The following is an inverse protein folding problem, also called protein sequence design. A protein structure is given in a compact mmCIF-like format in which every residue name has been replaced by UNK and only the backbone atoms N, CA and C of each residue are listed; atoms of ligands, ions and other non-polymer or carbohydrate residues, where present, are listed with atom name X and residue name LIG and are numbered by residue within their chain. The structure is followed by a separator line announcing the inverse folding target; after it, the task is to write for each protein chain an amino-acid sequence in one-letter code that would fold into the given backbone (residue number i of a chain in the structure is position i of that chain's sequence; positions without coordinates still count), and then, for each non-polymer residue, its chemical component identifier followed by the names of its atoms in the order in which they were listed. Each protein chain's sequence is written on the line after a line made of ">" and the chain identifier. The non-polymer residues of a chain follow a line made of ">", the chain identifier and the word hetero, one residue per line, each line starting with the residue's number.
data_IF_669543853898
#
_entry.id   IF_669543853898
#
_cell.length_a   1.000
_cell.length_b   1.000
_cell.length_c   1.000
_cell.angle_alpha   90.00
_cell.angle_beta   90.00
_cell.angle_gamma   90.00
#
_symmetry.space_group_name_H-M   'P 1'
#
loop_
_entity.id
_entity.type
_entity.pdbx_description
1 polymer ?
#
# COMPACT_ATOMS: atom_id res chain seq x y z
N UNK A 1 27.25 -8.11 -20.17
CA UNK A 1 26.98 -9.02 -18.92
C UNK A 1 26.60 -7.61 -18.09
N UNK A 2 27.82 -6.94 -17.60
CA UNK A 2 27.15 -5.61 -16.69
C UNK A 2 25.78 -5.16 -16.50
N UNK A 3 25.67 -4.84 -17.57
CA UNK A 3 24.44 -3.95 -17.87
C UNK A 3 22.66 -5.06 -18.36
N UNK A 4 22.94 -6.15 -18.16
CA UNK A 4 21.80 -6.80 -17.98
C UNK A 4 21.25 -7.24 -16.68
N UNK A 5 22.93 -7.50 -15.76
CA UNK A 5 22.76 -7.56 -14.23
C UNK A 5 22.30 -6.57 -13.25
N UNK A 6 22.36 -5.21 -14.27
CA UNK A 6 21.82 -4.32 -13.66
C UNK A 6 20.19 -3.86 -13.96
N UNK A 7 20.13 -4.74 -15.36
CA UNK A 7 18.42 -4.48 -15.10
C UNK A 7 17.37 -5.19 -14.57
N UNK A 8 18.53 -6.74 -14.05
CA UNK A 8 17.94 -7.61 -13.99
C UNK A 8 17.35 -7.05 -12.25
N UNK A 9 18.61 -6.57 -12.12
CA UNK A 9 18.40 -6.22 -10.08
C UNK A 9 17.20 -5.21 -9.58
N UNK A 10 17.12 -4.27 -10.70
CA UNK A 10 15.76 -3.22 -10.89
C UNK A 10 14.68 -4.13 -10.83
N UNK A 11 14.50 -4.53 -11.89
CA UNK A 11 13.37 -5.57 -12.42
C UNK A 11 13.22 -6.03 -10.94
N UNK A 12 14.12 -7.43 -10.58
CA UNK A 12 13.22 -7.55 -9.40
C UNK A 12 13.13 -6.95 -7.87
N UNK A 13 13.54 -5.69 -8.09
CA UNK A 13 12.98 -5.27 -7.07
C UNK A 13 11.11 -4.93 -6.99
N UNK A 14 10.94 -4.41 -8.43
CA UNK A 14 9.57 -4.44 -8.80
C UNK A 14 8.85 -5.11 -8.68
N UNK A 15 9.17 -6.51 -8.86
CA UNK A 15 8.65 -7.82 -8.55
C UNK A 15 8.04 -8.01 -6.80
N UNK A 16 8.83 -7.33 -6.22
CA UNK A 16 8.71 -7.58 -4.43
C UNK A 16 7.20 -7.62 -4.54
N UNK A 17 6.84 -6.49 -4.47
CA UNK A 17 4.82 -6.53 -4.57
C UNK A 17 3.93 -7.65 -4.73
N UNK A 18 4.31 -7.91 -6.03
CA UNK A 18 4.20 -9.29 -6.36
C UNK A 18 3.88 -10.74 -5.39
N UNK A 19 4.72 -10.65 -4.37
CA UNK A 19 5.03 -11.80 -3.61
C UNK A 19 4.33 -11.59 -2.35
N UNK A 20 3.59 -10.68 -2.06
CA UNK A 20 2.69 -10.43 -0.81
C UNK A 20 1.44 -10.76 -0.60
N UNK A 21 1.21 -11.75 -0.18
CA UNK A 21 0.03 -12.48 0.56
C UNK A 21 -0.82 -11.07 0.87
N UNK A 22 -2.13 -11.67 0.95
CA UNK A 22 -3.05 -11.13 1.76
C UNK A 22 -2.93 -11.46 3.26
N UNK A 23 -2.92 -10.90 4.50
CA UNK A 23 -3.31 -11.48 5.76
C UNK A 23 -4.55 -12.36 5.95
N UNK A 24 -4.57 -13.70 6.41
CA UNK A 24 -5.56 -14.52 6.78
C UNK A 24 -6.34 -13.63 7.67
N UNK A 25 -7.83 -14.13 7.40
CA UNK A 25 -9.08 -13.67 8.12
C UNK A 25 -8.75 -13.35 9.50
N UNK A 26 -8.99 -12.45 10.26
CA UNK A 26 -8.80 -12.13 11.85
C UNK A 26 -10.20 -13.22 12.68
N UNK A 27 -9.66 -14.12 13.60
CA UNK A 27 -10.56 -14.76 14.10
C UNK A 27 -12.07 -14.49 14.48
N UNK A 28 -11.81 -13.04 14.61
CA UNK A 28 -13.03 -12.32 15.14
C UNK A 28 -13.30 -11.54 14.25
N UNK A 29 -13.35 -11.72 12.77
CA UNK A 29 -14.11 -11.03 12.18
C UNK A 29 -15.29 -11.64 11.32
N UNK A 30 -16.27 -11.04 11.50
CA UNK A 30 -17.74 -11.73 11.53
C UNK A 30 -17.91 -12.19 10.00
N UNK A 31 -16.97 -12.26 9.56
CA UNK A 31 -17.10 -13.25 8.01
C UNK A 31 -15.95 -14.22 8.04
N UNK A 32 -15.67 -15.31 8.78
CA UNK A 32 -15.05 -16.71 8.65
C UNK A 32 -15.63 -16.95 7.94
N UNK A 33 -16.28 -17.16 6.86
CA UNK A 33 -16.27 -17.64 5.39
C UNK A 33 -15.48 -16.72 4.63
N UNK A 34 -14.29 -17.35 3.91
CA UNK A 34 -13.46 -16.09 2.77
C UNK A 34 -14.22 -15.27 1.75
N UNK A 35 -13.76 -14.24 2.32
CA UNK A 35 -14.07 -13.19 1.08
C UNK A 35 -15.14 -12.32 1.10
N UNK A 36 -14.83 -10.88 0.77
CA UNK A 36 -15.50 -10.12 -0.06
C UNK A 36 -16.14 -9.10 1.40
N UNK A 37 -16.14 -8.00 1.26
CA UNK A 37 -17.05 -7.03 2.74
C UNK A 37 -18.49 -7.06 1.34
N UNK A 38 -19.81 -7.47 2.49
CA UNK A 38 -21.00 -7.40 2.36
C UNK A 38 -21.22 -6.19 3.23
N UNK A 39 -22.09 -5.41 2.67
CA UNK A 39 -22.31 -3.96 3.04
C UNK A 39 -24.10 -4.46 4.65
N UNK A 40 -23.22 -4.44 5.77
CA UNK A 40 -24.14 -4.71 7.24
C UNK A 40 -25.18 -4.40 7.21
N UNK A 41 -26.32 -5.13 6.62
CA UNK A 41 -27.63 -5.13 6.83
C UNK A 41 -27.81 -6.06 8.11
N UNK A 42 -27.95 -4.90 8.95
CA UNK A 42 -29.26 -5.69 10.06
C UNK A 42 -28.10 -5.64 11.20
N UNK A 43 -28.18 -4.48 12.50
CA UNK A 43 -28.00 -4.41 13.53
C UNK A 43 -26.86 -4.61 14.87
N UNK A 44 -25.76 -5.14 14.14
CA UNK A 44 -24.52 -5.43 14.66
C UNK A 44 -23.64 -4.48 14.46
N UNK A 45 -23.15 -4.16 15.69
CA UNK A 45 -22.05 -2.81 16.19
C UNK A 45 -21.18 -2.48 15.46
N UNK A 46 -20.99 -1.47 15.07
CA UNK A 46 -19.89 -0.78 13.94
C UNK A 46 -18.90 -0.84 14.48
N UNK A 47 -18.15 -2.42 14.48
CA UNK A 47 -16.30 -2.45 13.91
C UNK A 47 -16.15 -2.04 12.42
N UNK A 48 -15.69 -1.10 12.12
CA UNK A 48 -15.10 -0.83 10.90
C UNK A 48 -14.08 -2.35 10.05
N UNK A 49 -15.01 -3.26 8.93
CA UNK A 49 -14.32 -4.29 9.12
C UNK A 49 -13.53 -3.29 7.25
N UNK A 50 -12.05 -2.52 8.51
CA UNK A 50 -10.86 -2.16 7.28
C UNK A 50 -10.37 -1.52 7.83
N UNK A 51 -9.13 -2.38 8.17
CA UNK A 51 -7.60 -2.32 8.87
C UNK A 51 -6.25 -2.77 8.06
N UNK A 52 -6.79 -4.03 7.16
CA UNK A 52 -5.61 -4.35 6.46
C UNK A 52 -5.06 -4.26 5.46
N UNK A 53 -5.25 -3.34 4.38
CA UNK A 53 -5.33 -2.64 3.32
C UNK A 53 -4.17 -1.75 3.83
N UNK A 54 -2.92 -1.83 3.54
CA UNK A 54 -1.80 -0.58 3.67
C UNK A 54 -1.96 0.95 3.28
N UNK A 55 -2.88 1.00 3.48
CA UNK A 55 -3.04 2.40 3.06
C UNK A 55 -1.60 3.69 2.89
N UNK A 56 -1.19 3.46 4.07
CA UNK A 56 0.24 3.93 4.66
C UNK A 56 1.82 3.60 4.27
N UNK A 57 1.67 2.95 3.42
CA UNK A 57 2.44 2.97 2.51
C UNK A 57 2.99 3.46 1.23
N UNK A 58 1.34 3.53 1.22
CA UNK A 58 1.22 4.21 -0.06
C UNK A 58 0.93 5.54 -0.23
N UNK A 59 0.44 6.01 1.20
CA UNK A 59 0.31 7.52 1.12
C UNK A 59 1.69 8.43 1.86
N UNK A 60 2.07 7.74 2.34
CA UNK A 60 3.77 8.13 2.95
C UNK A 60 4.59 8.41 2.00
N UNK A 61 4.57 6.81 0.77
CA UNK A 61 5.22 7.93 -0.44
C UNK A 61 4.91 9.45 -1.22
N UNK A 62 3.87 8.91 -1.47
CA UNK A 62 2.83 10.06 -2.21
C UNK A 62 3.15 11.36 -1.29
N UNK A 63 3.13 11.70 -0.02
CA UNK A 63 3.40 12.87 0.67
C UNK A 63 4.90 12.78 0.79
N UNK A 64 5.81 12.07 0.98
CA UNK A 64 7.03 12.26 0.62
C UNK A 64 7.62 12.79 -0.35
N UNK A 65 7.23 12.19 -1.74
CA UNK A 65 7.39 13.08 -3.09
C UNK A 65 6.90 14.13 -3.18
N UNK A 66 5.39 14.64 -3.14
CA UNK A 66 5.02 15.55 -2.97
C UNK A 66 5.81 16.92 -2.03
N UNK A 67 6.47 16.40 -1.07
CA UNK A 67 7.21 17.40 -0.10
C UNK A 67 8.31 17.66 -0.83
N UNK A 68 8.98 16.41 -1.41
CA UNK A 68 10.20 16.75 -2.29
C UNK A 68 10.65 17.92 -3.41
N UNK A 69 8.97 17.72 -3.89
CA UNK A 69 9.16 17.94 -5.35
C UNK A 69 8.24 19.54 -5.20
N UNK A 70 8.13 19.82 -4.02
CA UNK A 70 7.79 21.53 -3.41
C UNK A 70 8.60 22.01 -2.98
N UNK A 71 9.67 20.94 -2.06
CA UNK A 71 11.01 21.84 -1.67
C UNK A 71 12.00 22.35 -3.09
N UNK A 72 12.04 21.04 -3.81
CA UNK A 72 12.95 21.70 -5.13
C UNK A 72 12.70 22.72 -5.76
N UNK A 73 11.17 23.38 -6.06
CA UNK A 73 10.10 24.45 -7.34
C UNK A 73 10.57 25.27 -6.11
N UNK A 74 11.02 25.49 -4.80
CA UNK A 74 10.78 26.89 -3.73
C UNK A 74 12.40 27.00 -3.56
N UNK A 75 13.32 25.87 -3.93
CA UNK A 75 14.44 26.11 -3.99
C UNK A 75 15.30 26.58 -4.90
N UNK A 76 14.67 26.43 -6.50
CA UNK A 76 14.84 27.14 -7.36
C UNK A 76 14.39 28.26 -7.86
N UNK A 77 13.00 28.88 -7.35
CA UNK A 77 12.55 30.06 -7.20
C UNK A 77 13.14 31.45 -6.47
N UNK A 78 14.13 30.57 -5.46
CA UNK A 78 14.89 31.49 -4.48
C UNK A 78 16.56 31.33 -5.12
N UNK A 79 16.73 30.56 -6.14
CA UNK A 79 17.91 30.56 -6.54
C UNK A 79 18.21 31.29 -8.02
#
# INVERSE_FOLDING_TARGET
>A
MKKAIRIIAVLSFFALPLMMTAQPPHPNSPNNTGGGNAPNTGGQNNTPVGGGAPIDGGLSILMLMGAAYGARKVYQLRK
#
